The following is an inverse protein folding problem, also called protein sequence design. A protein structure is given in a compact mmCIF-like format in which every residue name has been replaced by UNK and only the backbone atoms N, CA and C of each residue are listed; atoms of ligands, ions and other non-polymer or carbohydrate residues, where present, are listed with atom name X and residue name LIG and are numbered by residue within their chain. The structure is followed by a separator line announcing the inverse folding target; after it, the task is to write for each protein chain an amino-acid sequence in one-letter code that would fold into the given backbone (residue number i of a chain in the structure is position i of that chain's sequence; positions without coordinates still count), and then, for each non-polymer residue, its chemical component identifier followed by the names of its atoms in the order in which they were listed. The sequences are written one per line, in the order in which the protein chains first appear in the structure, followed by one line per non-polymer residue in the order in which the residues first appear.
data_IF_896248818359
#
_entry.id   IF_896248818359
#
_cell.length_a   1.000
_cell.length_b   1.000
_cell.length_c   1.000
_cell.angle_alpha   90.00
_cell.angle_beta   90.00
_cell.angle_gamma   90.00
#
_symmetry.space_group_name_H-M   'P 1'
#
loop_
_entity.id
_entity.type
_entity.pdbx_description
1 polymer ?
#
# COMPACT_ATOMS: atom_id res chain seq x y z
N UNK A 1 -10.57 -34.71 38.64
CA UNK A 1 -11.04 -33.22 38.16
C UNK A 1 -9.95 -32.54 37.30
N UNK A 2 -9.67 -32.78 36.02
CA UNK A 2 -8.96 -32.14 35.25
C UNK A 2 -9.92 -30.90 34.44
N UNK A 3 -9.30 -29.74 34.69
CA UNK A 3 -9.84 -28.35 33.30
C UNK A 3 -8.87 -28.78 32.26
N UNK A 4 -9.61 -29.22 31.15
CA UNK A 4 -9.24 -29.09 29.91
C UNK A 4 -9.97 -27.28 29.55
N UNK A 5 -8.92 -26.30 29.71
CA UNK A 5 -9.58 -25.65 28.84
C UNK A 5 -9.16 -25.39 27.51
N UNK A 6 -10.32 -26.15 26.62
CA UNK A 6 -10.39 -25.65 25.48
C UNK A 6 -9.84 -24.59 24.93
N UNK A 7 -8.74 -24.34 23.99
CA UNK A 7 -8.17 -23.26 24.17
C UNK A 7 -8.94 -23.05 22.24
N UNK A 8 -9.96 -22.36 21.91
CA UNK A 8 -10.79 -22.08 20.94
C UNK A 8 -10.03 -21.33 20.42
N UNK A 9 -8.81 -21.29 19.46
CA UNK A 9 -8.13 -20.04 19.15
C UNK A 9 -8.99 -19.40 17.99
N UNK A 10 -9.69 -19.88 17.91
CA UNK A 10 -10.90 -19.17 16.35
C UNK A 10 -12.01 -18.48 16.86
N UNK A 11 -12.26 -18.53 18.34
CA UNK A 11 -13.78 -17.63 18.49
C UNK A 11 -13.10 -15.88 18.98
N UNK A 12 -12.54 -15.27 18.57
CA UNK A 12 -12.46 -13.70 19.15
C UNK A 12 -13.84 -13.22 18.27
N UNK A 13 -14.18 -13.09 19.46
CA UNK A 13 -16.40 -12.65 19.83
C UNK A 13 -15.83 -10.92 19.08
N UNK A 14 -16.61 -10.71 18.10
CA UNK A 14 -16.18 -9.91 17.20
C UNK A 14 -17.08 -8.28 18.38
N UNK A 15 -16.44 -7.46 18.82
CA UNK A 15 -16.93 -6.61 19.80
C UNK A 15 -17.40 -5.31 19.11
N UNK A 16 -18.39 -4.23 19.55
CA UNK A 16 -18.54 -2.83 18.95
C UNK A 16 -17.33 -2.50 19.71
N UNK A 17 -16.77 -1.37 19.17
CA UNK A 17 -16.16 -0.52 19.24
C UNK A 17 -16.13 0.88 18.93
N UNK A 18 -14.75 1.85 19.47
CA UNK A 18 -14.84 3.43 18.51
C UNK A 18 -13.50 3.65 18.05
N UNK A 19 -13.51 3.71 16.93
CA UNK A 19 -12.08 4.38 16.06
C UNK A 19 -12.30 5.38 15.98
N UNK A 20 -10.96 5.92 16.04
CA UNK A 20 -10.94 7.47 15.62
C UNK A 20 -10.10 7.04 14.37
N UNK A 21 -10.63 7.66 13.55
CA UNK A 21 -10.35 7.90 11.92
C UNK A 21 -9.64 9.50 11.71
N UNK A 22 -8.42 9.86 11.84
CA UNK A 22 -7.56 10.73 11.69
C UNK A 22 -7.69 11.67 9.95
N UNK A 23 -8.09 12.53 9.61
CA UNK A 23 -7.75 13.34 8.56
C UNK A 23 -6.56 14.32 8.60
N UNK A 24 -6.44 13.99 7.05
CA UNK A 24 -4.84 15.21 6.98
C UNK A 24 -4.93 16.57 7.87
N UNK A 25 -5.57 17.41 8.24
CA UNK A 25 -5.83 18.41 9.22
C UNK A 25 -5.51 17.92 10.73
N UNK A 26 -5.44 16.65 11.07
CA UNK A 26 -4.91 16.11 12.15
C UNK A 26 -5.94 15.69 13.13
N UNK A 27 -7.51 16.53 12.70
CA UNK A 27 -8.49 16.34 13.22
C UNK A 27 -8.74 14.61 13.30
N UNK A 28 -10.12 14.32 14.31
CA UNK A 28 -10.58 12.96 14.16
C UNK A 28 -11.55 12.52 14.21
N UNK A 29 -12.06 11.89 13.26
CA UNK A 29 -14.06 11.36 13.46
C UNK A 29 -13.57 10.52 14.14
N UNK A 30 -14.67 9.98 15.05
CA UNK A 30 -14.96 8.69 15.70
C UNK A 30 -15.66 8.07 14.69
N UNK A 31 -15.92 6.70 14.94
CA UNK A 31 -16.54 5.86 13.89
C UNK A 31 -16.71 4.75 14.74
N UNK A 32 -17.89 4.19 14.66
CA UNK A 32 -19.19 2.84 15.54
C UNK A 32 -18.43 2.01 14.36
N UNK A 33 -17.52 1.00 15.30
CA UNK A 33 -17.06 -0.55 14.16
C UNK A 33 -17.50 -1.42 14.87
N UNK A 34 -17.50 -2.85 14.27
CA UNK A 34 -17.15 -4.01 14.71
C UNK A 34 -15.80 -4.16 14.66
N UNK A 35 -14.74 -5.10 15.57
CA UNK A 35 -13.48 -5.52 15.51
C UNK A 35 -13.05 -6.47 14.39
N UNK A 36 -14.11 -6.91 13.77
CA UNK A 36 -13.72 -7.25 12.95
C UNK A 36 -13.91 -6.56 11.35
N UNK A 37 -14.49 -5.59 11.66
CA UNK A 37 -14.56 -5.06 10.28
C UNK A 37 -13.26 -4.29 9.10
N UNK A 38 -13.25 -4.48 8.20
CA UNK A 38 -12.13 -4.08 7.34
C UNK A 38 -12.36 -3.08 7.12
N UNK A 39 -10.36 -2.65 6.48
CA UNK A 39 -10.42 -1.30 6.07
C UNK A 39 -11.13 -0.70 5.03
N UNK A 40 -11.80 -1.57 3.97
CA UNK A 40 -12.67 -1.27 3.11
C UNK A 40 -13.79 -1.08 3.92
N UNK A 41 -14.76 -1.66 4.73
CA UNK A 41 -15.62 -1.34 5.60
C UNK A 41 -15.71 0.34 6.37
N UNK A 42 -14.43 0.27 6.81
CA UNK A 42 -14.05 1.26 7.75
C UNK A 42 -14.09 2.85 7.18
N UNK A 43 -13.73 2.72 5.63
CA UNK A 43 -13.47 3.36 4.72
C UNK A 43 -15.09 3.91 4.02
N UNK A 44 -15.79 2.85 3.67
CA UNK A 44 -17.14 3.45 3.53
C UNK A 44 -18.04 4.21 4.30
N UNK A 45 -18.00 3.70 5.80
CA UNK A 45 -18.63 3.93 6.94
C UNK A 45 -17.87 5.52 7.59
N UNK A 46 -16.55 5.85 6.93
CA UNK A 46 -16.05 6.98 7.68
C UNK A 46 -16.79 8.49 6.58
N UNK A 47 -16.25 7.86 5.14
CA UNK A 47 -16.96 8.33 3.81
C UNK A 47 -18.00 8.42 3.23
N UNK A 48 -19.22 8.35 4.27
CA UNK A 48 -20.35 8.64 4.29
C UNK A 48 -20.79 9.58 5.67
N UNK A 49 -19.95 9.01 6.34
CA UNK A 49 -20.07 10.40 7.41
C UNK A 49 -19.59 11.78 7.07
N UNK A 50 -18.97 11.97 6.33
CA UNK A 50 -17.73 13.17 6.20
C UNK A 50 -18.75 13.71 4.79
N UNK A 51 -19.64 12.96 3.91
CA UNK A 51 -20.38 13.39 3.08
C UNK A 51 -19.26 13.38 1.45
N UNK A 52 -18.42 11.98 1.46
CA UNK A 52 -17.80 11.77 0.08
C UNK A 52 -18.62 10.87 -0.58
N UNK A 53 -18.86 11.37 -1.66
CA UNK A 53 -19.83 10.38 -2.88
C UNK A 53 -18.70 9.04 -2.81
N UNK A 54 -19.57 8.21 -2.91
CA UNK A 54 -19.50 6.43 -3.29
C UNK A 54 -18.49 6.26 -4.28
N UNK A 55 -18.62 6.88 -5.55
CA UNK A 55 -18.05 7.09 -6.82
C UNK A 55 -15.86 7.54 -6.28
N UNK A 56 -16.07 8.27 -5.51
CA UNK A 56 -14.86 8.80 -5.09
C UNK A 56 -13.84 8.00 -4.43
N UNK A 57 -14.72 7.05 -3.65
CA UNK A 57 -14.10 5.55 -2.87
C UNK A 57 -12.51 5.52 -3.00
N UNK A 58 -12.45 5.19 -4.28
CA UNK A 58 -11.24 4.49 -4.36
C UNK A 58 -9.75 5.53 -4.74
N UNK A 59 -10.58 6.63 -4.74
CA UNK A 59 -9.20 7.94 -5.04
C UNK A 59 -8.78 8.19 -3.33
N UNK A 60 -9.62 7.17 -2.03
CA UNK A 60 -8.64 7.57 -0.94
C UNK A 60 -8.50 6.33 -0.54
N UNK A 61 -8.09 6.32 0.99
CA UNK A 61 -7.31 4.75 1.65
C UNK A 61 -7.33 4.97 2.74
N UNK A 62 -7.24 4.19 3.56
CA UNK A 62 -7.03 4.31 5.24
C UNK A 62 -5.35 3.35 5.02
N UNK A 63 -4.68 4.09 5.86
CA UNK A 63 -3.10 4.42 5.92
C UNK A 63 -3.11 3.94 7.33
N UNK A 64 -2.12 3.56 8.29
CA UNK A 64 -1.67 3.47 9.48
C UNK A 64 -0.24 4.54 9.37
N UNK A 65 -0.53 5.39 9.93
CA UNK A 65 0.05 6.98 10.20
C UNK A 65 0.99 6.73 11.92
N UNK A 66 1.77 7.31 11.72
CA UNK A 66 2.75 7.66 13.37
C UNK A 66 2.93 9.00 13.10
N UNK A 67 2.96 9.26 14.64
CA UNK A 67 3.39 10.47 14.81
C UNK A 67 4.17 10.54 15.71
N UNK A 68 5.30 10.60 15.40
CA UNK A 68 6.68 10.90 15.74
C UNK A 68 6.97 11.81 17.25
N UNK A 69 8.33 11.85 18.08
CA UNK A 69 8.65 12.94 18.75
C UNK A 69 8.45 14.15 17.60
N UNK A 70 7.96 15.10 18.37
CA UNK A 70 8.10 17.07 17.74
C UNK A 70 7.19 16.95 16.63
N UNK A 71 6.15 15.92 16.73
CA UNK A 71 4.49 15.93 15.50
C UNK A 71 5.31 15.65 14.04
N UNK A 72 6.11 15.06 13.91
CA UNK A 72 6.53 14.67 12.61
C UNK A 72 5.72 13.32 12.34
N UNK A 73 5.16 13.49 11.28
CA UNK A 73 4.58 12.62 10.50
C UNK A 73 4.59 11.75 9.53
N UNK A 74 5.00 10.70 10.06
CA UNK A 74 5.25 9.38 9.32
C UNK A 74 3.75 7.89 8.51
N UNK A 75 4.13 8.07 7.69
CA UNK A 75 2.83 6.81 6.76
C UNK A 75 3.89 6.05 6.84
N UNK A 76 3.31 4.88 7.22
CA UNK A 76 4.06 3.28 7.83
C UNK A 76 3.45 2.68 7.03
N UNK A 77 2.19 2.70 6.49
CA UNK A 77 1.66 1.76 5.53
C UNK A 77 0.23 2.25 5.00
N UNK A 78 -0.25 1.93 3.71
CA UNK A 78 -1.91 1.52 3.25
C UNK A 78 -1.84 0.04 3.48
N UNK A 79 -3.74 0.28 3.97
CA UNK A 79 -4.30 -0.62 5.00
C UNK A 79 -4.76 -1.35 3.43
N UNK A 80 -4.03 -2.88 3.19
CA UNK A 80 -5.30 -3.18 2.34
C UNK A 80 -6.46 -3.49 2.82
N UNK A 81 -7.31 -3.77 1.99
CA UNK A 81 -8.70 -3.67 1.79
C UNK A 81 -9.65 -4.71 3.09
N UNK A 82 -9.01 -5.97 2.77
CA UNK A 82 -9.51 -7.03 4.09
C UNK A 82 -8.81 -6.90 4.96
N UNK A 83 -7.53 -5.89 5.54
CA UNK A 83 -7.50 -5.87 7.10
C UNK A 83 -7.98 -5.77 7.90
N UNK A 84 -8.00 -5.74 9.04
CA UNK A 84 -8.39 -5.25 10.23
C UNK A 84 -7.89 -4.14 11.08
N UNK A 85 -8.43 -2.47 10.71
CA UNK A 85 -7.25 -1.73 11.15
C UNK A 85 -7.52 -1.49 12.83
N UNK A 86 -8.68 -1.80 13.82
CA UNK A 86 -8.76 -2.21 14.87
C UNK A 86 -7.78 -3.28 15.39
N UNK A 87 -7.75 -4.18 15.11
CA UNK A 87 -6.72 -5.52 15.10
C UNK A 87 -5.26 -5.14 15.00
N UNK A 88 -5.10 -4.32 13.86
CA UNK A 88 -4.05 -3.57 13.71
C UNK A 88 -3.83 -2.10 14.60
N UNK A 89 -3.27 -1.83 14.99
CA UNK A 89 -3.63 -1.08 16.20
C UNK A 89 -3.11 -1.53 17.52
N UNK A 90 -4.58 -2.22 18.24
CA UNK A 90 -4.51 -2.97 19.11
C UNK A 90 -3.01 -4.14 19.57
N UNK A 91 -2.70 -4.55 18.18
CA UNK A 91 -1.42 -5.86 18.15
C UNK A 91 -0.43 -4.69 17.73
N UNK A 92 0.05 -3.22 17.13
CA UNK A 92 0.65 -2.82 16.66
C UNK A 92 1.94 -2.20 17.91
N UNK A 93 3.00 -2.97 18.13
CA UNK A 93 4.16 -2.38 19.31
C UNK A 93 4.56 -0.85 18.57
N UNK A 94 4.13 -0.21 17.30
CA UNK A 94 4.46 1.06 17.44
C UNK A 94 3.64 1.82 17.82
N UNK A 95 4.24 2.46 18.93
CA UNK A 95 3.87 3.61 20.02
C UNK A 95 3.52 4.75 19.01
N UNK A 96 2.07 5.41 19.27
CA UNK A 96 1.67 6.40 19.04
C UNK A 96 0.86 6.42 17.48
N UNK A 97 1.31 4.89 17.09
CA UNK A 97 0.26 4.91 15.67
C UNK A 97 -1.42 5.15 15.89
N UNK A 98 -1.33 5.42 14.53
CA UNK A 98 -3.40 5.93 14.55
C UNK A 98 -3.76 5.38 12.67
N UNK A 99 -4.94 5.59 12.82
CA UNK A 99 -5.21 4.95 11.05
C UNK A 99 -5.91 6.15 10.38
N UNK A 100 -5.28 6.59 9.27
CA UNK A 100 -5.76 8.02 8.86
C UNK A 100 -6.22 7.95 7.40
N UNK A 101 -7.09 8.42 7.04
CA UNK A 101 -8.15 9.14 5.72
C UNK A 101 -7.19 9.90 4.87
N UNK A 102 -6.16 9.17 3.50
CA UNK A 102 -5.32 9.86 2.55
C UNK A 102 -5.91 9.51 1.31
N UNK A 103 -6.02 10.59 0.35
CA UNK A 103 -5.91 10.77 -0.68
C UNK A 103 -4.86 9.17 -1.09
N UNK A 104 -5.21 8.58 -2.26
CA UNK A 104 -4.54 7.40 -2.76
C UNK A 104 -4.72 7.62 -4.40
N UNK A 105 -4.19 7.77 -4.74
CA UNK A 105 -3.71 8.41 -6.28
C UNK A 105 -2.13 9.08 -6.37
N UNK A 106 -1.46 8.89 -7.11
CA UNK A 106 -0.24 9.13 -7.60
C UNK A 106 -0.21 9.38 -8.68
N UNK A 107 -1.20 10.28 -9.15
CA UNK A 107 -1.48 11.23 -10.53
C UNK A 107 -1.52 12.76 -10.12
N UNK A 108 -1.46 13.79 -10.42
CA UNK A 108 -2.10 14.43 -9.77
C UNK A 108 -3.57 15.29 -10.86
N UNK A 109 -3.08 14.91 -11.82
CA UNK A 109 -4.21 15.64 -12.82
C UNK A 109 -5.84 14.66 -12.67
N UNK A 110 -5.97 13.68 -11.61
CA UNK A 110 -6.77 13.04 -11.03
C UNK A 110 -7.62 13.62 -10.25
N UNK A 111 -6.76 15.15 -9.43
CA UNK A 111 -7.52 16.12 -8.75
C UNK A 111 -8.87 16.52 -9.56
N UNK A 112 -9.06 16.54 -11.35
CA UNK A 112 -9.81 17.03 -11.88
C UNK A 112 -11.18 16.29 -11.54
N UNK A 113 -10.87 14.94 -11.48
CA UNK A 113 -11.89 13.92 -11.30
C UNK A 113 -12.87 14.02 -9.82
N UNK A 114 -11.96 14.64 -8.91
CA UNK A 114 -12.52 15.03 -7.43
C UNK A 114 -13.31 16.78 -7.12
N UNK A 115 -13.10 17.61 -8.21
CA UNK A 115 -13.41 19.04 -7.75
C UNK A 115 -15.18 19.49 -7.92
N UNK A 116 -16.00 18.27 -8.13
CA UNK A 116 -17.11 18.75 -8.00
C UNK A 116 -18.19 17.61 -6.94
N UNK A 117 -17.05 17.25 -5.87
CA UNK A 117 -17.60 17.38 -4.68
C UNK A 117 -16.95 17.77 -3.48
N UNK A 118 -17.50 18.57 -2.97
CA UNK A 118 -16.81 19.14 -1.57
C UNK A 118 -16.06 18.61 -0.80
N UNK A 119 -16.56 17.94 0.05
CA UNK A 119 -16.26 16.91 0.78
C UNK A 119 -14.89 15.97 0.17
N UNK A 120 -14.62 16.22 -1.04
CA UNK A 120 -13.11 15.81 -1.77
C UNK A 120 -12.39 16.75 -1.94
N UNK A 121 -13.02 17.92 -1.95
CA UNK A 121 -12.17 18.95 -2.03
C UNK A 121 -11.46 18.81 -1.24
N UNK A 122 -12.35 19.59 0.00
CA UNK A 122 -11.95 19.61 1.41
C UNK A 122 -10.51 18.69 2.54
N UNK A 123 -11.04 17.28 1.04
CA UNK A 123 -9.78 16.57 1.85
C UNK A 123 -8.36 16.59 1.29
N UNK A 124 -8.93 17.08 0.05
CA UNK A 124 -7.45 17.19 -1.13
C UNK A 124 -6.59 18.78 -0.16
N UNK A 125 -7.43 19.90 -0.25
CA UNK A 125 -6.73 20.80 0.24
C UNK A 125 -6.15 20.69 1.55
N UNK A 126 -6.80 20.08 2.47
CA UNK A 126 -6.07 19.88 4.12
C UNK A 126 -5.18 18.71 3.68
N UNK A 127 -4.70 18.33 2.66
CA UNK A 127 -3.92 17.16 2.92
C UNK A 127 -2.55 18.11 2.13
N UNK A 128 -2.74 18.92 1.09
CA UNK A 128 -2.33 19.63 0.06
C UNK A 128 -1.78 20.65 1.48
N UNK A 129 -2.28 21.22 1.69
CA UNK A 129 -1.63 22.30 3.27
C UNK A 129 -0.65 21.45 3.74
N UNK A 130 -1.27 20.24 4.60
CA UNK A 130 0.02 19.58 5.34
C UNK A 130 1.17 19.02 5.10
N UNK A 131 1.06 18.36 3.38
CA UNK A 131 2.28 18.19 2.22
C UNK A 131 3.53 19.36 2.16
N UNK A 132 2.51 20.19 2.33
CA UNK A 132 3.54 21.84 1.99
C UNK A 132 4.29 22.01 3.08
N UNK A 133 3.14 21.93 4.32
CA UNK A 133 4.02 22.41 5.80
C UNK A 133 5.05 21.59 5.84
N UNK A 134 4.74 20.61 5.55
CA UNK A 134 6.16 19.04 6.13
C UNK A 134 7.38 18.91 5.02
N UNK A 135 7.12 19.83 3.95
CA UNK A 135 8.25 20.40 2.96
C UNK A 135 8.32 18.75 2.29
N UNK A 136 7.12 18.18 2.44
CA UNK A 136 6.86 17.20 1.04
C UNK A 136 6.59 18.36 -0.40
N UNK A 137 5.55 18.17 -0.49
CA UNK A 137 5.95 19.40 -1.68
C UNK A 137 6.43 21.04 -1.32
N UNK A 138 7.44 20.98 -2.75
CA UNK A 138 8.59 22.01 -2.56
C UNK A 138 8.29 23.10 -3.05
N UNK A 139 6.85 24.12 -2.66
CA UNK A 139 6.44 25.48 -3.36
C UNK A 139 8.25 25.95 -3.56
N UNK A 140 8.28 27.12 -4.34
CA UNK A 140 8.93 28.31 -4.48
C UNK A 140 8.32 29.52 -3.70
N UNK A 141 9.24 30.09 -3.34
CA UNK A 141 8.99 31.28 -2.65
C UNK A 141 7.43 32.48 -2.91
N UNK A 142 7.60 32.25 -4.44
CA UNK A 142 6.54 33.37 -4.67
C UNK A 142 5.30 32.32 -4.91
N UNK A 143 5.43 30.68 -5.55
CA UNK A 143 3.87 29.57 -5.04
C UNK A 143 3.71 30.34 -3.67
N UNK A 144 4.22 29.80 -2.74
CA UNK A 144 3.81 29.99 -1.11
C UNK A 144 3.00 31.41 -0.90
N UNK A 145 3.58 32.45 -1.18
CA UNK A 145 2.76 33.63 -0.74
C UNK A 145 2.04 33.60 -1.44
N UNK A 146 1.46 33.00 -2.76
CA UNK A 146 0.27 32.93 -3.27
C UNK A 146 -0.85 32.11 -2.85
N UNK A 147 -0.02 30.97 -2.45
CA UNK A 147 -0.87 29.87 -1.80
C UNK A 147 -1.35 30.44 -0.37
N UNK A 148 -0.27 31.25 0.40
CA UNK A 148 -0.51 31.54 1.81
C UNK A 148 -2.21 32.69 1.48
N UNK A 149 -2.30 33.29 0.45
CA UNK A 149 -2.62 34.87 -0.10
C UNK A 149 -4.06 33.78 -0.55
N UNK A 150 -4.02 32.77 -0.96
CA UNK A 150 -5.47 31.89 -1.32
C UNK A 150 -6.09 31.64 -0.13
N UNK A 151 -5.16 30.97 0.61
CA UNK A 151 -5.38 30.20 1.63
C UNK A 151 -6.56 31.45 2.79
N UNK A 152 -6.01 32.93 2.57
CA UNK A 152 -6.92 33.75 3.98
C UNK A 152 -8.09 34.08 2.93
N UNK A 153 -8.29 33.89 1.00
CA UNK A 153 -9.19 33.97 0.94
C UNK A 153 -10.35 32.78 1.12
N UNK A 154 -9.87 31.58 1.60
CA UNK A 154 -10.90 30.82 1.61
C UNK A 154 -11.20 29.80 0.38
N UNK A 155 -10.09 30.39 -1.11
CA UNK A 155 -10.42 29.72 -1.93
C UNK A 155 -9.59 28.51 -2.39
N UNK A 156 -10.24 27.31 -1.84
CA UNK A 156 -9.85 26.25 -1.88
C UNK A 156 -9.48 25.85 -3.73
N UNK A 157 -10.32 26.00 -4.63
CA UNK A 157 -10.35 25.27 -5.94
C UNK A 157 -9.36 25.70 -6.17
N UNK A 158 -8.91 27.14 -6.39
CA UNK A 158 -7.82 27.79 -7.03
C UNK A 158 -6.27 27.47 -6.50
N UNK A 159 -6.48 27.35 -4.85
CA UNK A 159 -5.68 26.91 -4.13
C UNK A 159 -5.25 25.89 -5.15
N UNK A 160 -5.83 24.74 -4.99
CA UNK A 160 -5.48 23.33 -5.50
C UNK A 160 -5.12 23.12 -7.01
N UNK A 161 -5.56 24.09 -7.66
CA UNK A 161 -5.07 24.27 -8.89
C UNK A 161 -3.54 25.15 -9.38
N UNK A 162 -3.06 25.66 -8.24
CA UNK A 162 -1.84 26.71 -7.38
C UNK A 162 -1.28 25.49 -7.33
N UNK A 163 -1.73 24.36 -6.25
CA UNK A 163 -0.80 23.69 -6.00
C UNK A 163 -0.36 22.26 -6.76
N UNK A 164 -1.39 22.07 -8.41
CA UNK A 164 -0.64 21.12 -8.94
C UNK A 164 0.43 21.27 -9.73
N UNK A 165 0.87 22.90 -9.55
CA UNK A 165 2.26 23.20 -10.13
C UNK A 165 3.54 23.43 -9.25
N UNK A 166 3.13 23.03 -8.10
CA UNK A 166 4.43 22.88 -6.92
C UNK A 166 5.03 21.55 -7.42
N UNK A 167 6.84 21.56 -6.99
CA UNK A 167 7.19 20.95 -7.25
C UNK A 167 6.64 19.72 -6.19
N UNK A 168 6.64 18.63 -6.94
CA UNK A 168 6.30 17.21 -5.90
C UNK A 168 5.18 17.25 -4.70
N UNK A 169 3.99 17.73 -5.40
CA UNK A 169 2.70 17.93 -5.19
C UNK A 169 2.15 16.69 -5.54
N UNK A 170 1.28 16.13 -4.57
CA UNK A 170 0.59 14.49 -4.53
C UNK A 170 1.51 13.32 -4.40
N UNK A 171 3.07 13.41 -4.36
CA UNK A 171 3.90 12.33 -3.77
C UNK A 171 3.77 12.21 -2.21
N UNK A 172 4.02 11.07 -2.25
CA UNK A 172 4.30 10.34 -0.71
C UNK A 172 5.75 10.30 -0.61
N UNK A 173 5.72 10.68 0.96
CA UNK A 173 7.48 10.91 1.16
C UNK A 173 7.71 9.98 1.92
N UNK A 174 8.40 8.85 1.99
CA UNK A 174 9.07 8.44 3.52
C UNK A 174 9.93 8.72 4.29
N UNK A 175 9.84 7.71 5.30
CA UNK A 175 10.74 8.50 6.61
C UNK A 175 12.21 8.49 5.85
N UNK A 176 13.10 9.00 6.48
CA UNK A 176 14.64 9.05 6.04
C UNK A 176 15.02 7.17 5.87
N UNK A 177 16.02 6.97 5.33
CA UNK A 177 16.29 5.89 5.09
C UNK A 177 18.32 5.40 4.75
N UNK A 178 18.39 4.32 3.62
CA UNK A 178 19.79 4.37 3.05
C UNK A 178 19.25 3.43 2.06
N UNK A 179 20.42 3.66 1.37
CA UNK A 179 20.81 3.09 -0.06
C UNK A 179 21.89 2.70 -0.45
N UNK A 180 22.26 1.62 -1.59
CA UNK A 180 23.46 1.52 -2.38
C UNK A 180 24.04 2.10 -3.39
N UNK A 181 23.21 3.34 -3.36
CA UNK A 181 23.54 3.95 -4.96
C UNK A 181 23.68 5.81 -4.40
N UNK A 182 24.74 6.41 -4.26
CA UNK A 182 25.63 5.95 -5.05
C UNK A 182 27.01 5.01 -4.69
N UNK A 183 26.75 4.97 -3.94
CA UNK A 183 27.60 4.18 -2.70
C UNK A 183 26.99 3.20 -1.86
N UNK A 184 27.32 2.33 -1.17
CA UNK A 184 26.58 1.71 -0.24
C UNK A 184 26.58 2.45 0.87
N UNK A 185 25.41 2.85 2.00
CA UNK A 185 25.53 3.26 3.22
C UNK A 185 24.99 4.87 3.00
N UNK A 186 24.77 5.24 1.80
CA UNK A 186 24.02 6.80 1.48
C UNK A 186 22.70 6.92 1.96
N UNK A 187 22.57 7.79 2.76
CA UNK A 187 21.49 8.13 3.22
C UNK A 187 20.38 9.22 2.41
N UNK A 188 19.47 8.59 2.55
CA UNK A 188 17.94 8.61 1.54
C UNK A 188 16.69 9.18 2.35
N UNK A 189 16.25 10.05 1.08
CA UNK A 189 14.76 10.60 1.16
C UNK A 189 13.79 10.63 -0.04
N UNK A 190 13.15 9.44 -0.22
CA UNK A 190 12.59 9.07 -1.43
C UNK A 190 10.96 9.63 -1.62
N UNK A 191 10.44 10.24 -2.36
CA UNK A 191 9.18 11.02 -2.56
C UNK A 191 8.74 10.21 -3.77
N UNK A 192 7.54 9.85 -3.96
CA UNK A 192 6.74 8.78 -4.81
C UNK A 192 6.06 9.43 -5.40
N UNK A 193 5.79 9.76 -6.66
CA UNK A 193 4.66 10.23 -7.25
C UNK A 193 4.79 10.60 -8.72
N UNK A 194 3.88 10.58 -9.62
CA UNK A 194 3.20 11.16 -10.90
C UNK A 194 4.47 10.55 -11.95
N UNK A 195 4.27 9.57 -11.45
CA UNK A 195 5.27 7.70 -12.09
C UNK A 195 6.74 8.30 -11.84
N UNK A 196 7.15 8.43 -11.13
CA UNK A 196 8.53 8.45 -10.80
C UNK A 196 9.12 8.52 -9.27
N UNK A 197 10.08 7.77 -8.79
CA UNK A 197 10.79 7.87 -8.00
C UNK A 197 11.63 9.05 -7.82
N UNK A 198 11.63 9.79 -6.80
CA UNK A 198 12.59 10.89 -6.87
C UNK A 198 12.81 10.47 -5.10
N UNK A 199 14.65 10.75 -5.08
CA UNK A 199 15.80 10.48 -4.41
C UNK A 199 16.47 11.07 -4.07
N UNK A 200 16.32 12.15 -3.00
CA UNK A 200 17.69 12.98 -2.58
C UNK A 200 18.58 12.11 -1.62
N UNK A 201 19.92 11.76 -1.93
CA UNK A 201 20.36 11.13 -1.55
C UNK A 201 21.37 12.00 -0.99
N UNK A 202 21.95 11.67 0.06
CA UNK A 202 23.08 12.69 1.25
C UNK A 202 24.30 11.50 1.72
N UNK A 203 25.07 11.66 0.40
CA UNK A 203 26.70 11.04 1.17
C UNK A 203 27.28 10.91 2.39
N UNK A 204 28.16 10.14 2.27
CA UNK A 204 29.00 10.16 3.73
C UNK A 204 29.97 11.17 4.15
N UNK A 205 30.22 11.92 2.81
CA UNK A 205 30.97 13.28 2.57
C UNK A 205 30.13 13.98 3.31
N UNK A 206 29.19 14.14 3.03
CA UNK A 206 28.24 15.17 3.48
C UNK A 206 27.53 16.68 2.41
N UNK A 207 27.62 16.05 1.36
CA UNK A 207 27.02 16.27 -0.28
C UNK A 207 25.72 15.39 -0.43
N UNK A 208 24.67 16.20 -1.09
CA UNK A 208 23.80 15.67 -1.25
C UNK A 208 23.29 15.35 -3.20
N UNK A 209 22.87 14.61 -3.72
CA UNK A 209 22.64 14.63 -5.36
C UNK A 209 21.11 14.40 -5.22
N UNK A 210 20.36 14.81 -6.05
CA UNK A 210 19.15 14.98 -5.93
C UNK A 210 19.02 13.68 -7.26
N UNK A 211 18.65 12.54 -7.75
CA UNK A 211 18.27 11.97 -8.31
C UNK A 211 16.83 11.44 -8.85
N UNK A 212 16.13 11.12 -9.70
CA UNK A 212 15.23 11.04 -10.63
C UNK A 212 15.02 9.07 -11.46
N UNK A 213 14.12 8.15 -10.85
CA UNK A 213 13.82 7.32 -11.03
C UNK A 213 12.71 7.39 -12.27
N UNK A 214 12.31 7.23 -13.21
CA UNK A 214 11.45 7.54 -14.53
C UNK A 214 10.52 5.85 -13.86
N UNK A 215 9.63 5.67 -13.84
CA UNK A 215 8.68 5.20 -13.65
C UNK A 215 8.65 3.57 -15.06
N UNK A 216 8.52 4.40 -16.39
CA UNK A 216 9.05 3.76 -17.44
C UNK A 216 10.52 2.67 -17.62
N UNK A 217 11.38 3.58 -16.87
CA UNK A 217 12.45 2.65 -16.70
C UNK A 217 12.86 1.71 -15.35
N UNK A 218 11.53 1.11 -15.03
CA UNK A 218 11.71 -0.03 -13.62
C UNK A 218 11.30 -0.92 -14.73
N UNK A 219 11.55 -2.02 -14.56
CA UNK A 219 11.60 -3.07 -14.89
C UNK A 219 10.41 -4.31 -13.53
N UNK A 220 11.45 -4.03 -12.74
CA UNK A 220 10.73 -5.02 -11.91
C UNK A 220 11.24 -4.97 -10.20
N UNK A 221 10.19 -5.08 -9.43
CA UNK A 221 11.29 -4.80 -7.89
C UNK A 221 10.82 -5.87 -7.08
N UNK A 222 11.28 -6.15 -6.04
CA UNK A 222 11.18 -7.04 -4.66
C UNK A 222 11.52 -6.39 -3.73
N UNK A 223 10.47 -6.89 -2.28
CA UNK A 223 10.62 -6.75 -0.92
C UNK A 223 11.46 -7.70 -0.34
N UNK A 224 12.35 -7.24 0.17
CA UNK A 224 13.18 -8.56 0.88
C UNK A 224 13.15 -8.30 2.37
N UNK A 225 12.51 -9.66 3.33
CA UNK A 225 12.87 -8.95 4.86
C UNK A 225 13.93 -10.08 5.44
N UNK A 226 15.16 -9.08 5.79
CA UNK A 226 16.50 -9.32 6.02
C UNK A 226 16.42 -9.88 7.43
N UNK A 227 15.46 -10.56 8.46
CA UNK A 227 15.63 -11.10 9.24
C UNK A 227 16.31 -12.27 9.32
N UNK A 228 17.54 -12.20 10.05
CA UNK A 228 19.13 -13.46 10.26
C UNK A 228 19.91 -13.24 9.37
N UNK A 229 20.59 -12.58 9.42
CA UNK A 229 21.73 -12.41 8.74
C UNK A 229 22.86 -11.87 10.06
N UNK A 230 22.47 -11.34 10.86
CA UNK A 230 23.45 -10.56 11.83
C UNK A 230 23.10 -10.52 13.13
N UNK A 231 23.08 -12.36 13.47
CA UNK A 231 22.96 -12.00 15.35
C UNK A 231 23.62 -14.08 14.94
N UNK A 232 24.60 -13.39 15.22
CA UNK A 232 25.92 -14.70 16.14
C UNK A 232 25.65 -14.27 17.28
N UNK A 233 25.31 -15.27 18.20
CA UNK A 233 25.14 -14.92 19.64
C UNK A 233 24.63 -13.72 20.61
N UNK A 234 23.04 -14.24 20.96
CA UNK A 234 22.32 -13.51 21.64
C UNK A 234 21.26 -14.05 22.01
N UNK A 235 20.20 -14.54 23.48
CA UNK A 235 19.11 -14.85 23.24
C UNK A 235 18.14 -13.90 23.49
N UNK A 236 17.78 -13.40 22.74
CA UNK A 236 16.63 -11.96 22.45
C UNK A 236 17.28 -10.33 22.14
N UNK A 237 17.81 -10.60 20.50
CA UNK A 237 17.55 -8.75 19.97
C UNK A 237 16.79 -9.34 19.30
N UNK A 238 15.45 -8.05 19.30
CA UNK A 238 14.44 -7.56 18.88
C UNK A 238 14.45 -7.80 17.14
N UNK A 239 13.41 -8.23 16.67
CA UNK A 239 12.34 -7.80 15.34
C UNK A 239 12.60 -6.14 14.98
N UNK A 240 14.07 -5.76 14.88
CA UNK A 240 14.23 -4.55 14.34
C UNK A 240 14.34 -5.00 12.81
N UNK A 241 13.09 -4.62 12.08
CA UNK A 241 12.44 -5.14 10.68
C UNK A 241 13.26 -4.52 9.64
N UNK A 242 14.47 -5.17 9.47
CA UNK A 242 15.40 -4.62 8.15
C UNK A 242 14.79 -5.13 7.08
N UNK A 243 13.67 -4.41 6.47
CA UNK A 243 13.39 -4.25 5.23
C UNK A 243 14.25 -3.58 4.06
N UNK A 244 14.21 -4.24 2.75
CA UNK A 244 14.87 -3.49 1.75
C UNK A 244 14.05 -4.33 0.62
N UNK A 245 13.54 -2.66 -0.45
CA UNK A 245 13.01 -2.92 -1.40
C UNK A 245 14.55 -2.86 -2.47
N UNK A 246 14.58 -3.65 -3.21
CA UNK A 246 15.40 -3.83 -4.68
C UNK A 246 14.78 -3.23 -5.44
N UNK A 247 14.72 -2.39 -6.81
CA UNK A 247 14.39 -2.50 -8.05
C UNK A 247 15.45 -2.23 -9.47
N UNK A 248 15.04 -3.23 -10.14
CA UNK A 248 15.64 -3.48 -11.50
C UNK A 248 15.19 -1.88 -11.99
N UNK A 249 16.70 -0.90 -12.92
CA UNK A 249 16.11 0.49 -13.44
C UNK A 249 17.11 0.62 -14.88
N UNK A 250 16.47 0.45 -15.77
CA UNK A 250 17.24 0.58 -17.16
C UNK A 250 17.69 2.23 -17.02
N UNK A 251 19.60 2.28 -16.98
CA UNK A 251 20.29 3.33 -17.33
C UNK A 251 21.52 3.26 -18.18
N UNK A 252 21.31 3.95 -18.99
CA UNK A 252 22.36 4.28 -20.25
C UNK A 252 22.31 2.85 -21.24
N UNK A 253 21.03 1.87 -21.23
CA UNK A 253 21.02 0.66 -22.00
C UNK A 253 21.52 -0.46 -21.06
N UNK A 254 21.73 -0.20 -19.88
CA UNK A 254 22.52 -1.25 -18.68
C UNK A 254 21.49 -1.22 -17.68
N UNK A 255 20.96 -2.85 -17.35
CA UNK A 255 20.18 -2.98 -15.87
C UNK A 255 20.78 -3.19 -14.89
N UNK A 256 20.88 -2.46 -13.72
CA UNK A 256 21.21 -2.17 -12.65
C UNK A 256 19.83 -2.23 -11.56
N UNK A 257 20.46 -3.02 -10.45
CA UNK A 257 19.71 -3.13 -9.16
C UNK A 257 20.35 -2.05 -8.24
N UNK A 258 19.14 -1.56 -7.70
CA UNK A 258 19.18 -0.43 -7.28
C UNK A 258 18.56 -0.45 -5.82
N UNK A 259 18.83 -0.67 -4.30
CA UNK A 259 18.57 -1.28 -3.02
C UNK A 259 18.27 -0.20 -2.11
N UNK A 260 17.32 0.00 -1.78
CA UNK A 260 16.38 0.35 -0.46
C UNK A 260 16.14 0.34 0.63
N UNK A 261 16.97 0.92 1.83
CA UNK A 261 17.11 -0.14 3.29
C UNK A 261 15.82 0.43 3.96
N UNK A 262 14.94 0.24 4.49
CA UNK A 262 13.65 1.03 4.86
C UNK A 262 12.40 0.42 5.14
N UNK A 263 12.25 0.80 6.78
CA UNK A 263 11.05 -0.33 7.10
C UNK A 263 9.77 0.17 6.36
N UNK A 264 9.81 0.95 5.75
CA UNK A 264 8.55 1.07 4.81
C UNK A 264 8.43 1.02 3.17
N UNK A 265 9.13 -0.60 2.92
CA UNK A 265 9.12 -0.74 2.07
C UNK A 265 8.08 -1.48 1.28
N UNK A 266 7.50 -2.37 1.98
CA UNK A 266 5.43 -2.41 1.54
C UNK A 266 4.74 -1.40 0.86
N UNK A 267 5.14 -0.28 1.61
CA UNK A 267 4.66 1.23 1.54
C UNK A 267 5.56 1.78 0.27
N UNK A 268 6.44 1.85 -0.39
CA UNK A 268 7.30 1.90 -1.08
C UNK A 268 6.33 0.92 -2.55
N UNK A 269 6.34 -0.35 -2.25
CA UNK A 269 6.01 -1.10 -3.32
C UNK A 269 4.50 -0.96 -3.72
N UNK A 270 3.40 -0.60 -2.47
CA UNK A 270 2.15 -0.52 -2.63
C UNK A 270 2.07 1.11 -3.47
N UNK A 271 3.22 1.82 -3.46
CA UNK A 271 3.18 3.31 -4.55
C UNK A 271 3.72 2.81 -5.87
N UNK A 272 4.34 1.84 -5.94
CA UNK A 272 5.14 1.28 -7.07
C UNK A 272 3.75 0.80 -8.16
N UNK A 273 3.27 -0.28 -7.12
CA UNK A 273 1.82 -0.58 -7.61
C UNK A 273 1.02 0.41 -8.19
N UNK A 274 0.99 1.25 -7.53
CA UNK A 274 -0.35 2.09 -7.89
C UNK A 274 -0.06 3.25 -8.62
N UNK A 275 1.17 3.41 -9.45
CA UNK A 275 1.38 4.59 -10.84
C UNK A 275 1.44 3.61 -11.80
N UNK A 276 1.89 2.28 -11.73
CA UNK A 276 1.35 1.18 -12.39
C UNK A 276 0.12 1.24 -12.93
N UNK A 277 -1.08 0.77 -12.16
CA UNK A 277 -2.04 0.62 -12.34
C UNK A 277 -3.09 1.64 -12.90
N UNK A 278 -2.58 3.34 -12.18
CA UNK A 278 -2.95 4.11 -12.94
C UNK A 278 -2.61 4.64 -14.37
N UNK A 279 -1.30 4.52 -15.11
CA UNK A 279 -1.06 4.23 -16.13
C UNK A 279 -1.48 3.44 -17.35
N UNK A 280 -1.81 2.05 -16.53
CA UNK A 280 -2.16 0.98 -17.43
C UNK A 280 -3.97 1.80 -17.34
N UNK A 281 -4.44 2.10 -16.85
CA UNK A 281 -5.92 2.58 -17.05
C UNK A 281 -6.10 3.78 -17.98
N UNK A 282 -4.88 4.53 -17.63
CA UNK A 282 -4.93 5.97 -18.31
C UNK A 282 -4.45 5.29 -20.18
N UNK A 283 -3.59 4.55 -20.43
CA UNK A 283 -2.99 3.65 -21.43
C UNK A 283 -4.34 3.00 -22.22
N UNK A 284 -5.17 2.28 -21.39
CA UNK A 284 -6.95 1.81 -21.85
C UNK A 284 -7.51 2.58 -22.27
N UNK A 285 -7.92 3.74 -21.77
CA UNK A 285 -8.96 4.57 -22.41
C UNK A 285 -8.19 5.79 -23.28
N UNK A 286 -7.10 5.71 -23.57
CA UNK A 286 -6.59 6.35 -24.64
C UNK A 286 -6.91 5.29 -26.22
N UNK A 287 -6.41 4.27 -26.09
CA UNK A 287 -6.18 3.21 -26.80
C UNK A 287 -7.23 1.76 -26.45
N UNK A 288 -8.37 2.06 -26.45
CA UNK A 288 -9.21 1.08 -26.83
C UNK A 288 -9.07 -0.60 -27.07
N UNK A 289 -8.17 -0.20 -28.45
CA UNK A 289 -7.97 -1.56 -29.00
C UNK A 289 -6.97 -2.69 -28.64
N UNK A 290 -6.29 -2.22 -27.32
CA UNK A 290 -5.64 -3.03 -26.44
C UNK A 290 -6.57 -3.71 -25.48
N UNK A 291 -7.91 -4.11 -25.57
CA UNK A 291 -8.89 -5.05 -24.54
C UNK A 291 -8.33 -6.50 -24.91
N UNK A 292 -7.15 -6.74 -24.67
CA UNK A 292 -7.21 -8.20 -24.68
C UNK A 292 -8.33 -8.60 -23.28
N UNK A 293 -9.51 -9.38 -23.90
CA UNK A 293 -10.18 -10.39 -22.79
C UNK A 293 -9.67 -11.29 -21.95
N UNK A 294 -9.91 -10.44 -20.83
CA UNK A 294 -9.33 -10.73 -19.43
C UNK A 294 -10.70 -11.72 -19.08
N UNK A 295 -10.52 -13.15 -19.42
CA UNK A 295 -11.53 -14.16 -18.68
C UNK A 295 -12.34 -13.78 -17.63
N UNK A 296 -12.90 -12.81 -17.09
CA UNK A 296 -13.54 -12.66 -15.81
C UNK A 296 -14.57 -14.04 -15.80
N UNK A 297 -13.83 -14.96 -14.79
CA UNK A 297 -14.34 -16.09 -14.33
C UNK A 297 -15.19 -15.81 -13.39
N UNK A 298 -17.16 -15.84 -14.15
CA UNK A 298 -18.03 -15.63 -13.57
C UNK A 298 -19.05 -16.55 -14.38
N UNK A 299 -19.61 -17.79 -13.66
CA UNK A 299 -20.39 -18.59 -14.07
C UNK A 299 -20.27 -19.57 -14.71
N UNK A 300 -20.64 -20.63 -13.64
CA UNK A 300 -20.82 -22.08 -14.07
C UNK A 300 -21.71 -22.15 -15.06
N UNK A 301 -21.42 -22.92 -16.53
CA UNK A 301 -22.47 -22.96 -17.41
C UNK A 301 -22.26 -24.75 -17.31
N UNK A 302 -22.89 -25.77 -17.08
CA UNK A 302 -22.45 -27.29 -18.10
C UNK A 302 -22.66 -27.15 -19.11
N UNK A 303 -21.31 -27.94 -19.40
CA UNK A 303 -21.35 -28.08 -21.08
C UNK A 303 -21.54 -29.24 -21.04
N UNK A 304 -22.27 -30.27 -21.79
CA UNK A 304 -22.18 -32.06 -22.62
C UNK A 304 -21.61 -31.79 -23.11
N UNK A 305 -20.47 -33.37 -22.25
CA UNK A 305 -19.32 -33.95 -23.33
C UNK A 305 -20.33 -34.61 -23.91
N UNK A 306 -19.54 -34.27 -25.47
CA UNK A 306 -20.45 -34.50 -26.83
C UNK A 306 -18.80 -35.86 -26.53
N UNK A 307 -18.94 -37.02 -26.76
CA UNK A 307 -18.22 -37.89 -27.42
C UNK A 307 -17.30 -37.66 -29.21
N UNK A 308 -16.22 -37.89 -29.13
CA UNK A 308 -15.83 -38.22 -30.75
C UNK A 308 -14.55 -38.44 -30.37
N UNK A 309 -14.67 -39.65 -30.80
CA UNK A 309 -13.15 -40.64 -31.38
C UNK A 309 -11.73 -39.72 -31.38
N UNK A 310 -10.73 -40.22 -30.66
CA UNK A 310 -9.66 -41.11 -30.77
C UNK A 310 -8.66 -41.18 -32.17
N UNK A 311 -7.76 -40.60 -31.96
CA UNK A 311 -6.87 -41.10 -32.50
C UNK A 311 -5.15 -41.07 -31.66
N UNK A 312 -4.78 -42.16 -31.01
CA UNK A 312 -3.59 -42.83 -30.77
C UNK A 312 -2.25 -41.81 -31.12
N UNK A 313 -1.55 -40.62 -30.71
CA UNK A 313 0.05 -41.51 -31.22
C UNK A 313 1.00 -41.42 -29.13
N UNK A 314 1.06 -42.00 -28.74
CA UNK A 314 1.19 -41.76 -27.42
C UNK A 314 2.95 -42.24 -27.95
N UNK A 315 4.00 -41.43 -26.85
CA UNK A 315 5.45 -41.84 -26.48
C UNK A 315 5.50 -41.26 -25.25
N UNK A 316 5.21 -41.37 -23.77
CA UNK A 316 6.16 -41.28 -22.87
C UNK A 316 6.14 -42.42 -21.86
N UNK A 317 7.65 -42.75 -21.98
CA UNK A 317 8.14 -43.76 -20.44
C UNK A 317 7.40 -43.66 -19.53
N UNK A 318 6.59 -44.76 -18.65
CA UNK A 318 6.64 -44.79 -17.17
C UNK A 318 7.98 -45.23 -16.47
N UNK A 319 8.33 -44.50 -15.70
CA UNK A 319 9.36 -44.83 -14.48
C UNK A 319 8.35 -45.45 -13.44
N UNK A 320 8.07 -46.69 -13.24
CA UNK A 320 7.87 -46.70 -12.05
C UNK A 320 8.71 -47.33 -10.80
N UNK A 321 8.51 -46.42 -9.15
CA UNK A 321 8.35 -46.80 -8.10
C UNK A 321 8.28 -47.32 -7.15
N UNK A 322 8.35 -48.04 -6.59
CA UNK A 322 7.27 -49.42 -6.07
C UNK A 322 7.91 -49.04 -4.22
N UNK A 323 6.57 -48.32 -3.98
CA UNK A 323 6.61 -47.98 -2.35
C UNK A 323 5.85 -49.64 -1.47
N UNK A 324 6.61 -49.98 -0.88
CA UNK A 324 6.16 -50.72 0.37
C UNK A 324 5.14 -50.10 1.31
N UNK A 325 4.04 -50.73 1.36
CA UNK A 325 3.24 -50.62 2.61
C UNK A 325 2.67 -51.39 3.37
N UNK A 326 3.60 -51.52 4.69
CA UNK A 326 2.75 -52.40 6.16
C UNK A 326 1.95 -52.35 6.57
N UNK A 327 1.09 -53.16 6.58
CA UNK A 327 -0.16 -53.11 7.37
C UNK A 327 -0.09 -52.73 8.98
N UNK A 328 -1.17 -52.66 9.34
CA UNK A 328 -1.51 -52.30 10.78
C UNK A 328 -1.83 -50.81 11.43
N UNK A 329 -3.29 -50.29 11.95
CA UNK A 329 -4.41 -51.08 12.01
C UNK A 329 -5.40 -50.25 12.58
N UNK A 330 -6.66 -50.53 11.70
CA UNK A 330 -7.81 -50.04 11.53
C UNK A 330 -8.67 -49.95 13.03
N UNK A 331 -9.04 -48.55 13.45
CA UNK A 331 -10.24 -47.98 14.07
C UNK A 331 -10.53 -47.00 14.09
N UNK A 332 -12.26 -46.66 14.08
CA UNK A 332 -13.25 -45.63 14.48
C UNK A 332 -12.89 -45.01 12.58
N UNK A 333 -14.10 -44.74 12.40
CA UNK A 333 -15.55 -45.02 12.44
C UNK A 333 -16.32 -44.05 12.23
N UNK A 334 -17.09 -43.80 10.53
CA UNK A 334 -18.09 -43.17 10.52
C UNK A 334 -18.71 -42.18 11.34
N UNK A 335 -18.64 -40.75 10.33
CA UNK A 335 -19.77 -39.34 10.26
C UNK A 335 -20.34 -39.35 9.42
N UNK A 336 -21.53 -39.15 9.36
CA UNK A 336 -21.93 -39.53 8.25
C UNK A 336 -23.04 -37.95 7.64
N UNK A 337 -23.03 -37.31 6.87
CA UNK A 337 -23.33 -36.41 5.86
C UNK A 337 -24.84 -35.92 6.36
N UNK A 338 -25.22 -35.63 7.35
CA UNK A 338 -26.03 -34.28 8.27
C UNK A 338 -25.56 -33.48 9.07
N UNK A 339 -24.35 -33.35 9.12
CA UNK A 339 -24.00 -32.09 9.47
C UNK A 339 -23.10 -31.19 9.12
N UNK A 340 -23.85 -30.73 7.68
CA UNK A 340 -23.01 -29.90 6.94
C UNK A 340 -23.82 -28.76 6.77
#
# INVERSE_FOLDING_TARGET
MGNTENWNTFDIATKKASLDIFLPNERSIPVEILTSDTAERILEVVSHKIGLCRELLDYFGLFLIRFGKEGKLSVVKKLADFELPYVHLASSEVENCKVGLRKWYMDPSLDSMLMDCKAAVDLLYMQAIQDIAKEWAKPTQAQRQNLEALQKEDNQTKFLELAQEVRHYGYLQLDPCTCDYPEPGSGAVLSVGNNEISCRISLPDGQTQDTIFQMSGVKCWQVTFLGTLLDVDGPQRTLNQNLELRFQYSEDSHWQWFVVYTKQAFLLSSCLKKMISENTVKLAAENPEMQIEVLEQSKSKKYHVQQSQQKDYSSFLSRKSKTKIAKDDCVFGNIKEEDL
#
